data_IF_152038371917
#
_entry.id   IF_152038371917
#
_cell.length_a   1.000
_cell.length_b   1.000
_cell.length_c   1.000
_cell.angle_alpha   90.00
_cell.angle_beta   90.00
_cell.angle_gamma   90.00
#
_symmetry.space_group_name_H-M   'P 1'
#
loop_
_entity.id
_entity.type
_entity.pdbx_description
1 polymer ?
#
# COMPACT_ATOMS: atom_id res chain seq x y z
N UNK A 1 19.29 6.87 -4.56
CA UNK A 1 19.40 6.96 -5.97
C UNK A 1 19.07 8.28 -6.46
N UNK A 2 20.14 8.88 -7.02
CA UNK A 2 19.10 10.22 -8.10
C UNK A 2 18.51 9.45 -9.09
N UNK A 3 17.00 10.08 -9.64
CA UNK A 3 15.82 9.47 -10.27
C UNK A 3 16.35 10.17 -11.34
N UNK A 4 16.70 9.34 -12.44
CA UNK A 4 17.40 10.17 -13.88
C UNK A 4 16.58 9.02 -15.31
N UNK A 5 16.49 9.50 -16.03
CA UNK A 5 15.91 8.94 -17.54
C UNK A 5 15.83 7.59 -17.75
N UNK A 6 17.18 6.70 -17.64
CA UNK A 6 17.64 5.36 -17.52
C UNK A 6 16.72 4.67 -16.47
N UNK A 7 16.70 5.07 -15.48
CA UNK A 7 16.54 4.83 -13.53
C UNK A 7 14.61 4.59 -13.64
N UNK A 8 14.06 5.77 -14.24
CA UNK A 8 12.50 5.75 -14.78
C UNK A 8 12.07 4.86 -15.38
N UNK A 9 12.67 4.83 -16.81
CA UNK A 9 12.87 4.12 -17.87
C UNK A 9 12.39 2.89 -17.23
N UNK A 10 13.73 2.07 -16.73
CA UNK A 10 13.67 0.95 -15.81
C UNK A 10 12.34 0.19 -15.16
N UNK A 11 12.17 1.54 -14.17
CA UNK A 11 11.07 1.48 -13.35
C UNK A 11 9.81 1.12 -13.84
N UNK A 12 9.46 2.49 -14.63
CA UNK A 12 8.30 1.70 -16.03
C UNK A 12 8.21 0.74 -16.41
N UNK A 13 9.30 0.00 -17.23
CA UNK A 13 9.08 -1.37 -17.50
C UNK A 13 9.14 -1.95 -16.80
N UNK A 14 9.82 -2.05 -15.17
CA UNK A 14 9.61 -3.31 -14.32
C UNK A 14 8.39 -3.17 -13.82
N UNK A 15 8.15 -2.20 -13.67
CA UNK A 15 6.48 -2.42 -12.40
C UNK A 15 5.38 -1.61 -12.75
N UNK A 16 5.32 -0.83 -14.22
CA UNK A 16 4.08 -0.54 -14.78
C UNK A 16 3.23 -1.44 -14.62
N UNK A 17 3.47 -2.83 -14.96
CA UNK A 17 2.81 -4.20 -15.54
C UNK A 17 2.21 -4.47 -14.46
N UNK A 18 2.85 -4.64 -13.41
CA UNK A 18 2.34 -4.75 -11.86
C UNK A 18 1.56 -3.95 -11.22
N UNK A 19 2.01 -2.55 -11.17
CA UNK A 19 0.87 -1.93 -10.97
C UNK A 19 0.26 -1.76 -11.30
N UNK A 20 -0.55 -1.67 -13.00
CA UNK A 20 -1.84 -1.85 -13.26
C UNK A 20 -2.80 -2.76 -13.06
N UNK A 21 -1.77 -4.65 -12.53
CA UNK A 21 -2.65 -5.32 -11.94
C UNK A 21 -3.15 -4.68 -10.53
N UNK A 22 -2.21 -4.68 -9.91
CA UNK A 22 -2.54 -3.87 -8.40
C UNK A 22 -4.17 -2.79 -8.83
N UNK A 23 -3.28 -1.77 -9.58
CA UNK A 23 -5.08 -1.09 -9.72
C UNK A 23 -6.20 -1.57 -10.54
N UNK A 24 -6.22 -2.74 -10.94
CA UNK A 24 -7.38 -3.24 -11.49
C UNK A 24 -7.84 -4.25 -10.40
N UNK A 25 -7.04 -4.42 -9.43
CA UNK A 25 -8.14 -4.97 -7.98
C UNK A 25 -8.72 -4.17 -7.56
N UNK A 26 -8.11 -3.17 -7.19
CA UNK A 26 -9.58 -2.07 -6.47
C UNK A 26 -10.21 -1.46 -7.94
N UNK A 27 -10.28 -1.17 -8.92
CA UNK A 27 -11.37 -0.77 -9.63
C UNK A 27 -11.59 -1.17 -10.47
N UNK A 28 -11.97 -2.31 -10.38
CA UNK A 28 -12.25 -3.32 -11.73
C UNK A 28 -12.62 -2.89 -12.91
N UNK A 29 -11.38 -2.12 -13.04
CA UNK A 29 -11.63 -1.39 -14.94
C UNK A 29 -10.23 -1.32 -15.09
N UNK A 30 -9.77 -2.12 -16.52
CA UNK A 30 -8.08 -2.22 -16.76
C UNK A 30 -7.81 -0.76 -17.31
N UNK A 31 -9.13 0.20 -17.72
CA UNK A 31 -8.16 1.33 -18.54
C UNK A 31 -7.93 2.42 -17.74
N UNK A 32 -8.98 2.44 -16.65
CA UNK A 32 -8.84 3.03 -15.40
C UNK A 32 -7.77 3.21 -14.90
N UNK A 33 -7.29 1.57 -14.67
CA UNK A 33 -6.57 0.86 -13.96
C UNK A 33 -4.72 1.65 -14.67
N UNK A 34 -4.87 1.37 -15.80
CA UNK A 34 -4.08 1.83 -16.74
C UNK A 34 -3.37 3.68 -16.38
N UNK A 35 -4.54 3.85 -17.08
CA UNK A 35 -4.51 5.77 -17.11
C UNK A 35 -3.93 6.09 -15.79
N UNK A 36 -4.78 5.26 -14.62
CA UNK A 36 -3.82 5.91 -12.83
C UNK A 36 -2.75 5.81 -12.71
N UNK A 37 -2.06 4.26 -13.37
CA UNK A 37 -0.72 4.14 -13.14
C UNK A 37 0.12 4.80 -13.76
N UNK A 38 -0.22 5.27 -15.32
CA UNK A 38 0.54 6.38 -16.03
C UNK A 38 0.64 7.87 -15.40
N UNK A 39 -0.56 8.38 -14.72
CA UNK A 39 -0.99 9.46 -13.91
C UNK A 39 0.29 9.32 -12.85
N UNK A 40 0.62 8.34 -12.29
CA UNK A 40 1.25 7.99 -11.32
C UNK A 40 2.65 8.08 -11.58
N UNK A 41 2.96 7.81 -12.72
CA UNK A 41 4.26 7.86 -13.24
C UNK A 41 5.17 9.21 -13.47
N UNK A 42 3.82 9.77 -14.13
CA UNK A 42 3.99 11.43 -14.44
C UNK A 42 4.57 12.26 -12.97
N UNK A 43 3.53 11.91 -12.11
CA UNK A 43 3.35 12.63 -10.50
C UNK A 43 5.11 12.32 -9.78
N UNK A 44 5.44 10.91 -10.44
CA UNK A 44 6.94 10.64 -9.65
C UNK A 44 7.98 11.34 -10.72
N UNK A 45 7.77 11.51 -12.21
CA UNK A 45 8.81 12.12 -12.91
C UNK A 45 8.84 13.62 -12.41
N UNK A 46 7.72 14.49 -12.45
CA UNK A 46 7.57 16.11 -12.07
C UNK A 46 8.06 16.36 -10.57
N UNK A 47 7.69 15.22 -9.32
CA UNK A 47 8.38 15.71 -8.26
C UNK A 47 9.77 15.11 -7.96
N UNK A 48 10.39 14.29 -8.48
CA UNK A 48 11.76 13.94 -7.75
C UNK A 48 13.01 13.46 -9.10
N UNK A 49 12.67 13.97 -10.50
CA UNK A 49 13.66 13.72 -11.38
C UNK A 49 14.32 14.48 -10.87
N UNK A 50 16.07 14.03 -11.43
CA UNK A 50 17.35 15.29 -10.83
C UNK A 50 16.95 15.02 -9.39
N UNK A 51 15.96 14.26 -8.80
CA UNK A 51 16.31 14.82 -7.52
C UNK A 51 17.13 12.68 -7.04
N UNK A 52 17.37 13.12 -5.69
CA UNK A 52 17.42 11.86 -4.64
C UNK A 52 16.37 11.18 -4.05
N UNK A 53 15.52 9.96 -4.68
CA UNK A 53 14.76 9.14 -4.19
C UNK A 53 15.41 8.06 -3.62
N UNK A 54 15.04 8.33 -2.03
CA UNK A 54 15.40 6.58 -1.36
C UNK A 54 14.74 5.27 -1.58
N UNK A 55 13.84 5.76 -1.90
CA UNK A 55 12.78 4.54 -2.39
C UNK A 55 11.72 4.83 -3.14
N UNK A 56 12.27 5.27 -4.49
CA UNK A 56 10.96 5.45 -5.52
C UNK A 56 9.83 4.25 -5.59
N UNK A 57 10.25 2.97 -5.69
CA UNK A 57 9.37 1.80 -5.32
C UNK A 57 8.12 2.01 -4.52
N UNK A 58 8.56 1.92 -2.79
CA UNK A 58 7.73 2.20 -2.03
C UNK A 58 6.94 3.42 -2.40
N UNK A 59 7.56 4.77 -2.62
CA UNK A 59 6.48 5.93 -2.93
C UNK A 59 5.66 5.84 -4.16
N UNK A 60 6.10 5.09 -5.38
CA UNK A 60 5.35 4.91 -6.51
C UNK A 60 3.97 4.40 -6.41
N UNK A 61 4.01 3.07 -5.28
CA UNK A 61 3.03 1.95 -4.48
C UNK A 61 2.17 3.36 -4.11
N UNK A 62 3.09 3.55 -2.90
CA UNK A 62 1.51 4.25 -2.40
C UNK A 62 0.93 5.73 -2.97
N UNK A 63 1.69 6.01 -4.25
CA UNK A 63 1.09 7.43 -5.11
C UNK A 63 -0.22 6.46 -5.77
N UNK A 64 0.12 5.04 -6.63
CA UNK A 64 -1.12 4.12 -7.24
C UNK A 64 -2.40 3.90 -6.07
N UNK A 65 -1.68 3.44 -4.85
CA UNK A 65 -2.78 3.40 -3.89
C UNK A 65 -3.72 4.43 -3.76
N UNK A 66 -3.02 5.45 -3.06
CA UNK A 66 -3.85 6.52 -2.80
C UNK A 66 -4.95 7.33 -3.72
N UNK A 67 -4.04 7.14 -5.17
CA UNK A 67 -4.78 7.47 -6.50
C UNK A 67 -6.30 6.48 -6.48
N UNK A 68 -6.15 4.93 -6.43
CA UNK A 68 -7.09 4.50 -6.54
C UNK A 68 -8.15 4.28 -5.41
N UNK A 69 -7.59 4.92 -3.88
CA UNK A 69 -8.99 4.92 -2.92
C UNK A 69 -9.98 5.89 -3.14
N UNK A 70 -8.82 7.04 -3.58
CA UNK A 70 -9.84 9.09 -3.90
C UNK A 70 -10.86 8.29 -4.83
N UNK A 71 -10.22 7.64 -6.14
CA UNK A 71 -11.46 7.34 -6.94
C UNK A 71 -12.54 6.31 -6.77
N UNK A 72 -11.92 5.46 -5.92
CA UNK A 72 -13.35 4.44 -5.49
C UNK A 72 -14.39 5.81 -4.50
N UNK A 73 -13.65 6.38 -3.79
CA UNK A 73 -14.25 7.46 -2.81
C UNK A 73 -15.22 8.50 -3.76
N UNK A 74 -14.76 8.46 -5.14
CA UNK A 74 -15.67 9.48 -6.14
C UNK A 74 -16.22 8.66 -6.84
N UNK A 75 -16.24 7.32 -6.91
CA UNK A 75 -17.04 6.38 -7.62
C UNK A 75 -18.64 6.04 -6.56
N UNK A 76 -18.17 5.67 -5.23
CA UNK A 76 -19.30 5.74 -4.33
C UNK A 76 -20.24 7.17 -4.33
N UNK A 77 -19.43 8.08 -4.22
CA UNK A 77 -20.67 9.28 -3.77
C UNK A 77 -21.19 9.78 -5.21
N UNK A 78 -20.81 9.59 -6.43
CA UNK A 78 -21.66 9.25 -7.70
C UNK A 78 -22.66 8.35 -7.63
N UNK A 79 -22.25 7.27 -7.23
CA UNK A 79 -23.33 5.78 -7.00
C UNK A 79 -24.58 5.59 -6.31
N UNK A 80 -24.11 6.57 -5.10
CA UNK A 80 -24.94 5.97 -3.55
C UNK A 80 -24.03 4.82 -3.12
N UNK A 81 -24.19 4.76 -1.58
CA UNK A 81 -23.23 4.70 -0.74
C UNK A 81 -23.08 3.04 -0.34
N UNK A 82 -24.10 2.13 -0.84
CA UNK A 82 -23.81 0.79 -0.52
C UNK A 82 -23.03 -0.28 -1.55
N UNK A 83 -23.00 -0.20 -3.10
CA UNK A 83 -22.40 -0.71 -3.74
C UNK A 83 -20.83 -1.43 -3.86
N UNK A 84 -20.24 -0.33 -2.85
CA UNK A 84 -18.85 -0.19 -3.15
C UNK A 84 -18.01 -1.06 -1.88
N UNK A 85 -18.98 -0.90 -0.95
CA UNK A 85 -18.25 -1.35 0.57
C UNK A 85 -17.93 -2.93 0.43
N UNK A 86 -18.22 -3.61 -0.46
CA UNK A 86 -17.46 -5.33 -0.50
C UNK A 86 -16.79 -5.41 -1.64
N UNK A 87 -15.96 -3.95 -2.23
CA UNK A 87 -15.02 -3.88 -3.16
C UNK A 87 -13.84 -4.05 -2.93
N UNK A 88 -13.38 -3.58 -1.54
CA UNK A 88 -12.02 -3.37 -1.34
C UNK A 88 -11.31 -4.65 -1.40
N UNK A 89 -10.38 -4.95 -2.31
CA UNK A 89 -9.55 -6.09 -2.25
C UNK A 89 -8.97 -6.66 -0.67
N UNK A 90 -8.54 -7.50 -0.39
CA UNK A 90 -8.48 -8.40 0.73
C UNK A 90 -7.21 -8.11 0.75
N UNK A 91 -6.29 -7.99 1.81
CA UNK A 91 -4.68 -8.08 2.40
C UNK A 91 -3.70 -8.77 1.17
N UNK A 92 -4.68 -10.37 1.37
CA UNK A 92 -4.15 -11.66 0.47
C UNK A 92 -4.45 -11.22 -0.85
N UNK A 93 -5.78 -10.35 -1.59
CA UNK A 93 -5.27 -10.11 -2.71
C UNK A 93 -4.48 -9.12 -3.22
N UNK A 94 -4.21 -8.56 -2.27
CA UNK A 94 -3.28 -7.16 -2.80
C UNK A 94 -1.73 -7.51 -2.87
N UNK A 95 -1.00 -8.41 -2.24
CA UNK A 95 0.03 -9.32 -2.12
C UNK A 95 0.54 -9.88 -3.50
N UNK A 96 -1.38 -10.73 -4.22
CA UNK A 96 -0.98 -11.59 -5.07
C UNK A 96 -0.74 -10.65 -6.41
N UNK A 97 -1.41 -9.11 -6.52
CA UNK A 97 -1.00 -8.30 -7.77
C UNK A 97 0.13 -8.55 -7.39
N UNK A 98 1.18 -8.57 -6.56
CA UNK A 98 2.46 -7.65 -6.84
C UNK A 98 3.44 -9.06 -8.01
N UNK A 99 2.70 -9.84 -8.41
CA UNK A 99 3.60 -10.87 -9.16
C UNK A 99 5.06 -10.76 -8.73
N UNK A 100 5.58 -11.56 -8.35
CA UNK A 100 6.98 -11.35 -8.38
C UNK A 100 7.71 -12.73 -9.17
N UNK A 101 7.09 -12.70 -9.64
CA UNK A 101 7.11 -14.35 -10.47
C UNK A 101 6.87 -15.54 -10.34
N UNK A 102 6.54 -16.24 -11.31
CA UNK A 102 6.22 -17.79 -10.77
C UNK A 102 6.60 -18.43 -9.63
N UNK A 103 7.59 -18.62 -9.05
CA UNK A 103 8.04 -19.72 -8.30
C UNK A 103 8.12 -18.86 -6.77
N UNK A 104 7.40 -17.88 -6.24
CA UNK A 104 6.93 -17.71 -5.13
C UNK A 104 6.09 -17.33 -4.61
N UNK A 105 5.36 -18.56 -4.77
CA UNK A 105 3.77 -18.96 -3.89
C UNK A 105 4.53 -19.15 -2.89
N UNK A 106 5.11 -20.13 -2.17
CA UNK A 106 5.50 -20.06 -0.67
C UNK A 106 6.18 -18.40 0.15
N UNK A 107 6.97 -17.75 -0.62
CA UNK A 107 6.99 -16.83 -0.15
C UNK A 107 6.12 -15.79 0.36
N UNK A 108 5.06 -16.00 -0.54
CA UNK A 108 4.07 -14.74 -0.07
C UNK A 108 2.88 -15.49 1.06
N UNK A 109 2.94 -17.05 0.95
CA UNK A 109 2.55 -17.05 2.39
C UNK A 109 3.60 -17.05 3.92
N UNK A 110 4.41 -17.51 3.78
CA UNK A 110 5.63 -17.17 4.67
C UNK A 110 5.68 -15.21 4.84
N UNK A 111 5.37 -14.88 4.04
CA UNK A 111 5.08 -13.12 3.67
C UNK A 111 3.53 -13.02 4.46
N UNK A 112 2.50 -13.49 4.48
CA UNK A 112 1.18 -12.88 5.12
C UNK A 112 0.99 -14.10 6.17
N UNK A 113 1.57 -15.03 6.71
CA UNK A 113 1.62 -15.59 8.02
C UNK A 113 2.18 -14.60 9.14
N UNK A 114 3.84 -13.82 8.00
CA UNK A 114 4.52 -12.94 9.20
C UNK A 114 4.01 -11.49 9.57
N UNK A 115 2.77 -10.89 8.71
CA UNK A 115 2.04 -10.03 8.48
C UNK A 115 1.01 -9.86 9.57
N UNK A 116 0.55 -11.07 9.59
CA UNK A 116 -0.77 -12.02 9.93
C UNK A 116 -0.40 -12.62 11.88
N UNK A 117 1.39 -12.39 12.06
CA UNK A 117 1.40 -12.72 13.89
C UNK A 117 1.57 -11.57 13.79
N UNK A 118 2.02 -10.34 13.54
CA UNK A 118 2.74 -9.17 13.95
C UNK A 118 0.87 -8.50 14.21
N UNK A 119 0.05 -8.87 13.53
CA UNK A 119 -1.05 -8.01 13.58
C UNK A 119 -1.69 -8.59 14.67
N UNK A 120 -1.83 -9.55 14.78
CA UNK A 120 -2.36 -10.44 15.89
C UNK A 120 -1.19 -10.06 17.42
N UNK A 121 -0.14 -9.69 17.64
CA UNK A 121 0.75 -9.31 18.35
C UNK A 121 0.43 -7.71 18.83
N UNK A 122 -0.35 -7.13 18.19
CA UNK A 122 -0.51 -5.45 18.59
C UNK A 122 -1.72 -5.57 19.70
N UNK A 123 -1.56 -4.88 20.46
CA UNK A 123 -2.84 -4.27 21.63
C UNK A 123 -4.49 -4.09 20.18
N UNK A 124 -5.55 -4.48 21.05
CA UNK A 124 -6.66 -4.20 20.38
C UNK A 124 -7.08 -3.28 19.72
N UNK A 125 -6.77 -2.15 20.35
CA UNK A 125 -7.03 -0.76 19.83
C UNK A 125 -5.83 -0.52 18.74
N UNK A 126 -4.64 -0.82 18.74
CA UNK A 126 -3.66 -0.41 17.83
C UNK A 126 -3.83 -1.43 16.79
N UNK A 127 -4.42 -2.50 16.95
CA UNK A 127 -4.45 -3.11 15.55
C UNK A 127 -6.28 -2.66 14.53
N UNK A 128 -7.13 -2.35 15.77
CA UNK A 128 -8.17 -1.66 15.08
C UNK A 128 -7.76 -0.41 14.31
N UNK A 129 -7.46 0.52 14.62
CA UNK A 129 -6.56 1.85 14.14
C UNK A 129 -5.41 1.52 13.06
N UNK A 130 -5.04 0.44 13.21
CA UNK A 130 -3.97 0.16 11.62
C UNK A 130 -4.90 -0.72 10.86
N UNK A 131 -5.76 -0.90 11.24
CA UNK A 131 -6.82 -1.85 9.81
C UNK A 131 -7.47 -0.29 9.10
N UNK A 132 -8.42 0.35 10.29
CA UNK A 132 -9.00 1.00 9.64
C UNK A 132 -7.91 2.00 8.85
N UNK A 133 -7.01 2.17 9.07
CA UNK A 133 -6.11 2.96 8.23
C UNK A 133 -5.38 2.18 6.99
N UNK A 134 -5.09 1.26 7.37
CA UNK A 134 -4.26 0.45 6.13
C UNK A 134 -5.25 -0.23 5.10
N UNK A 135 -6.66 -1.20 5.86
CA UNK A 135 -7.43 -1.68 4.68
C UNK A 135 -8.74 -0.91 4.90
N UNK A 136 -9.28 -0.25 5.39
CA UNK A 136 -10.48 0.61 5.29
C UNK A 136 -9.75 2.00 4.34
N UNK A 137 -7.85 2.43 4.03
CA UNK A 137 -7.91 3.60 3.52
C UNK A 137 -8.18 5.13 4.50
N UNK A 138 -9.12 5.05 5.83
CA UNK A 138 -9.94 5.86 6.36
C UNK A 138 -8.40 7.11 6.67
N UNK A 139 -8.25 8.25 6.74
CA UNK A 139 -8.28 9.31 7.22
C UNK A 139 -8.16 9.09 8.56
N UNK A 140 -6.90 9.59 9.58
CA UNK A 140 -6.64 9.73 10.94
C UNK A 140 -8.53 10.50 12.02
N UNK A 141 -8.48 11.63 10.93
CA UNK A 141 -9.62 12.33 11.47
C UNK A 141 -10.63 11.30 11.52
N UNK A 142 -11.17 10.65 10.31
CA UNK A 142 -12.55 9.84 10.20
C UNK A 142 -11.85 8.69 10.94
N UNK A 143 -11.13 8.07 11.36
CA UNK A 143 -10.44 6.63 12.31
C UNK A 143 -11.10 7.48 13.83
N UNK A 144 -10.63 8.76 14.08
CA UNK A 144 -10.52 9.24 15.14
C UNK A 144 -12.28 9.84 16.14
N UNK A 145 -13.02 10.23 14.91
CA UNK A 145 -14.10 10.05 14.68
C UNK A 145 -15.21 8.88 14.92
N UNK A 146 -15.02 7.55 14.49
CA UNK A 146 -15.39 5.82 14.55
C UNK A 146 -15.00 6.00 16.00
N UNK A 147 -14.40 6.02 16.43
CA UNK A 147 -13.79 5.57 17.38
C UNK A 147 -13.62 6.41 18.93
N UNK A 148 -14.24 7.24 18.51
CA UNK A 148 -14.10 8.58 19.85
C UNK A 148 -12.76 8.51 20.71
N UNK A 149 -11.52 9.02 19.66
CA UNK A 149 -10.47 9.41 20.31
C UNK A 149 -9.92 10.60 19.10
N UNK A 150 -8.75 11.22 19.78
CA UNK A 150 -8.16 12.22 19.16
C UNK A 150 -7.46 11.68 18.11
N UNK A 151 -7.28 12.37 16.90
CA UNK A 151 -6.11 12.63 15.74
C UNK A 151 -4.66 12.10 16.11
N UNK A 152 -4.64 12.97 17.61
CA UNK A 152 -3.05 12.47 18.08
C UNK A 152 -2.84 11.19 18.72
N UNK A 153 -4.20 10.44 19.06
CA UNK A 153 -4.02 9.19 19.61
C UNK A 153 -4.09 8.36 18.57
N UNK A 154 -4.42 8.52 16.88
CA UNK A 154 -4.56 7.81 16.38
C UNK A 154 -2.91 7.57 15.67
N UNK A 155 -2.81 8.54 15.11
CA UNK A 155 -1.08 8.56 15.23
C UNK A 155 -0.14 7.85 15.94
N UNK A 156 -0.54 7.89 17.11
CA UNK A 156 0.26 7.14 18.17
C UNK A 156 0.29 5.73 17.94
N UNK A 157 -0.54 5.36 17.55
CA UNK A 157 -1.51 4.36 17.79
C UNK A 157 -1.19 3.91 16.28
N UNK A 158 -1.04 4.10 14.89
CA UNK A 158 -0.52 4.12 13.80
C UNK A 158 1.10 3.58 13.86
N UNK A 159 2.06 5.19 14.40
CA UNK A 159 3.28 4.64 14.34
C UNK A 159 3.76 3.39 15.56
N UNK A 160 3.36 3.53 16.98
CA UNK A 160 3.34 1.96 17.57
C UNK A 160 3.16 0.66 16.85
N UNK A 161 2.02 0.61 15.66
CA UNK A 161 1.84 0.01 15.01
C UNK A 161 3.29 -1.17 14.05
N UNK A 162 3.49 -0.09 13.19
CA UNK A 162 4.32 0.39 12.26
C UNK A 162 5.89 -0.20 13.16
N UNK A 163 6.34 0.16 14.18
CA UNK A 163 7.41 0.49 15.14
C UNK A 163 7.26 -1.47 15.36
N UNK A 164 6.38 -1.98 15.52
CA UNK A 164 6.21 -3.35 15.73
C UNK A 164 6.81 -4.11 14.55
N UNK A 165 5.73 -3.84 13.48
CA UNK A 165 6.32 -4.32 12.29
C UNK A 165 7.65 -4.43 11.86
N UNK A 166 8.43 -3.02 11.94
CA UNK A 166 9.94 -3.04 11.50
C UNK A 166 10.61 -4.04 12.76
N UNK A 167 10.75 -3.82 13.60
CA UNK A 167 11.05 -4.82 14.64
C UNK A 167 10.93 -6.20 14.23
N UNK A 168 10.05 -7.00 13.83
CA UNK A 168 9.17 -8.39 13.66
C UNK A 168 10.36 -8.52 12.55
N UNK A 169 9.86 -7.75 11.29
CA UNK A 169 11.00 -7.72 10.04
C UNK A 169 12.14 -8.07 9.82
N UNK A 170 12.72 -6.82 10.71
CA UNK A 170 14.32 -7.16 10.89
C UNK A 170 14.65 -8.66 11.89
N UNK A 171 13.78 -8.55 13.00
CA UNK A 171 14.27 -9.64 13.76
C UNK A 171 13.97 -11.00 13.05
N UNK A 172 13.06 -11.64 12.03
CA UNK A 172 13.11 -13.04 10.94
C UNK A 172 14.08 -13.23 10.11
N UNK A 173 15.17 -12.21 9.71
CA UNK A 173 15.88 -12.64 8.62
C UNK A 173 16.00 -13.38 7.29
N UNK A 174 14.90 -13.33 7.39
CA UNK A 174 14.19 -14.09 6.18
C UNK A 174 13.74 -13.30 4.92
N UNK A 175 13.57 -11.93 4.86
CA UNK A 175 12.83 -11.35 4.15
C UNK A 175 14.27 -10.65 3.41
N UNK A 176 13.97 -10.61 2.04
CA UNK A 176 15.04 -10.17 0.71
C UNK A 176 15.02 -8.93 1.02
N UNK A 177 15.98 -8.05 0.66
CA UNK A 177 15.81 -6.22 0.40
C UNK A 177 14.89 -5.52 -0.55
N UNK A 178 14.43 -6.30 -1.36
CA UNK A 178 13.31 -5.67 -2.56
C UNK A 178 11.78 -6.04 -1.90
N UNK A 179 11.64 -7.50 -1.04
CA UNK A 179 10.87 -7.81 0.18
C UNK A 179 10.57 -6.77 1.12
N UNK A 180 11.46 -6.60 1.76
CA UNK A 180 11.99 -5.75 2.67
C UNK A 180 11.17 -4.26 2.29
N UNK A 181 11.43 -3.80 1.61
CA UNK A 181 11.08 -2.40 0.82
C UNK A 181 9.62 -2.50 0.30
N UNK A 182 9.08 -3.71 -0.14
CA UNK A 182 7.53 -3.68 -0.32
C UNK A 182 6.64 -3.94 0.89
N UNK A 183 7.09 -4.37 1.77
CA UNK A 183 6.40 -4.93 3.35
C UNK A 183 6.36 -3.69 4.27
N UNK A 184 7.37 -2.68 4.40
CA UNK A 184 7.62 -1.48 4.51
C UNK A 184 6.59 -0.57 4.00
N UNK A 185 6.76 -0.94 2.52
CA UNK A 185 5.91 -0.15 1.80
C UNK A 185 3.96 -0.09 2.22
N UNK A 186 3.81 -1.92 1.87
CA UNK A 186 2.42 -2.19 2.04
C UNK A 186 2.39 -1.78 3.62
N UNK A 187 2.92 -1.86 5.03
CA UNK A 187 2.84 -1.70 6.05
C UNK A 187 3.00 -0.29 6.16
N UNK A 188 4.01 0.55 6.07
CA UNK A 188 4.32 1.86 6.74
C UNK A 188 3.89 2.96 5.53
N UNK A 189 3.04 2.78 4.32
CA UNK A 189 2.67 4.09 3.44
C UNK A 189 1.45 3.72 2.93
N UNK A 190 0.81 2.63 3.41
CA UNK A 190 -0.33 2.37 2.88
C UNK A 190 -1.59 2.85 3.72
#
# INVERSE_FOLDING_TARGET
>A
MILDETSFERLYYTYGPRLCNYAHRFLRDRQMAEDLVQESFVKLWEKYMGRECESCIPLLFMIVRNKCLDRIKQLTLKRGVEAIRHQQPECDEMLYALDFGTDDRTLYHELEEEIRKVADSLPDRCREVFLMSRMDGMKNKEIAQTLGISEKAVEKHITRALKEFKAHLISSGHISPDLMSLIIFVVFFS
#
